data_IF_374358885632
#
_entry.id   IF_374358885632
#
_cell.length_a   1.000
_cell.length_b   1.000
_cell.length_c   1.000
_cell.angle_alpha   90.00
_cell.angle_beta   90.00
_cell.angle_gamma   90.00
#
_symmetry.space_group_name_H-M   'P 1'
#
loop_
_entity.id
_entity.type
_entity.pdbx_description
1 polymer ?
#
# COMPACT_ATOMS: atom_id res chain seq x y z
N UNK A 1 25.17 -7.86 22.13
CA UNK A 1 23.30 -6.81 21.83
C UNK A 1 22.62 -7.35 20.96
N UNK A 2 21.71 -7.63 20.81
CA UNK A 2 20.67 -8.41 19.89
C UNK A 2 20.42 -7.62 18.82
N UNK A 3 21.00 -8.09 17.78
CA UNK A 3 20.56 -7.22 16.45
C UNK A 3 18.78 -8.16 16.44
N UNK A 4 17.87 -7.97 16.66
CA UNK A 4 16.43 -8.19 15.96
C UNK A 4 16.25 -8.06 14.61
N UNK A 5 15.77 -9.31 14.05
CA UNK A 5 15.80 -9.94 12.64
C UNK A 5 14.99 -8.11 12.05
N UNK A 6 15.69 -8.08 10.85
CA UNK A 6 14.71 -6.74 10.13
C UNK A 6 14.37 -7.45 9.29
N UNK A 7 13.55 -8.68 9.59
CA UNK A 7 12.61 -9.25 8.50
C UNK A 7 10.92 -9.15 9.02
N UNK A 8 11.29 -8.13 7.94
CA UNK A 8 9.67 -7.67 7.64
C UNK A 8 8.55 -8.30 7.55
N UNK A 9 7.18 -8.12 8.43
CA UNK A 9 6.25 -8.83 8.38
C UNK A 9 5.95 -9.06 6.93
N UNK A 10 6.05 -10.38 6.50
CA UNK A 10 4.90 -10.20 5.42
C UNK A 10 3.84 -10.50 5.20
N UNK A 11 2.84 -10.44 6.62
CA UNK A 11 1.98 -10.40 7.20
C UNK A 11 0.79 -9.44 6.21
N UNK A 12 1.20 -8.21 5.88
CA UNK A 12 -0.05 -7.03 5.21
C UNK A 12 -0.09 -7.05 3.93
N UNK A 13 0.72 -8.24 3.17
CA UNK A 13 0.05 -8.92 1.79
C UNK A 13 -1.20 -9.59 1.78
N UNK A 14 -0.87 -10.64 2.58
CA UNK A 14 -1.71 -11.63 2.58
C UNK A 14 -3.33 -10.84 3.43
N UNK A 15 -3.62 -9.32 4.23
CA UNK A 15 -4.62 -9.07 4.40
C UNK A 15 -5.55 -8.58 3.32
N UNK A 16 -6.42 -8.35 3.55
CA UNK A 16 -7.76 -8.11 2.40
C UNK A 16 -7.57 -6.27 2.57
N UNK A 17 -8.02 -5.61 2.03
CA UNK A 17 -7.98 -4.09 2.11
C UNK A 17 -8.82 -3.78 3.16
N UNK A 18 -10.07 -4.56 3.45
CA UNK A 18 -10.93 -4.14 4.60
C UNK A 18 -9.75 -4.36 5.92
N UNK A 19 -9.10 -5.84 6.04
CA UNK A 19 -8.42 -5.80 7.39
C UNK A 19 -7.42 -4.17 7.63
N UNK A 20 -6.78 -4.53 5.94
CA UNK A 20 -5.72 -2.81 6.73
C UNK A 20 -6.17 -1.85 6.75
N UNK A 21 -7.53 -1.54 6.68
CA UNK A 21 -8.19 -0.24 6.58
C UNK A 21 -8.32 0.08 8.22
N UNK A 22 -9.00 -1.29 8.78
CA UNK A 22 -9.22 -1.45 10.07
C UNK A 22 -7.56 -1.26 11.06
N UNK A 23 -6.40 -1.89 10.41
CA UNK A 23 -5.38 -1.34 11.17
C UNK A 23 -4.78 -0.65 11.11
N UNK A 24 -5.11 0.74 9.90
CA UNK A 24 -5.16 2.01 10.15
C UNK A 24 -5.38 2.62 11.00
N UNK A 25 -6.73 2.54 11.51
CA UNK A 25 -7.22 3.41 12.25
C UNK A 25 -6.86 2.87 13.50
N UNK A 26 -6.68 1.64 13.81
CA UNK A 26 -6.16 1.12 15.11
C UNK A 26 -4.80 1.84 15.01
N UNK A 27 -3.76 2.03 14.38
CA UNK A 27 -2.39 2.53 14.49
C UNK A 27 -2.54 4.07 14.38
N UNK A 28 -3.40 4.73 13.38
CA UNK A 28 -4.13 6.22 13.91
C UNK A 28 -4.48 6.42 15.42
N UNK A 29 -5.47 5.23 15.71
CA UNK A 29 -6.07 5.77 17.35
C UNK A 29 -4.67 5.77 18.55
N UNK A 30 -3.44 4.49 18.05
CA UNK A 30 -2.36 4.51 18.70
C UNK A 30 -1.52 6.15 18.86
N UNK A 31 -1.01 6.51 17.40
CA UNK A 31 -0.37 8.17 17.44
C UNK A 31 -1.47 8.83 18.52
N UNK A 32 -2.47 8.94 18.31
CA UNK A 32 -3.90 10.06 18.89
C UNK A 32 -3.53 9.82 20.41
N UNK A 33 -2.85 8.93 20.77
CA UNK A 33 -3.05 8.38 22.41
C UNK A 33 -1.75 8.88 22.90
N UNK A 34 -0.70 9.18 21.95
CA UNK A 34 0.49 8.85 22.22
C UNK A 34 0.96 7.96 22.55
N UNK A 35 0.45 6.33 22.13
CA UNK A 35 1.00 5.28 22.50
C UNK A 35 1.95 4.71 21.53
N UNK A 36 3.02 4.36 22.07
CA UNK A 36 4.31 3.82 20.55
C UNK A 36 4.30 4.10 19.63
N UNK A 37 4.75 5.78 19.87
CA UNK A 37 4.42 6.44 18.58
C UNK A 37 5.48 5.97 17.59
N UNK A 38 6.18 5.88 17.38
CA UNK A 38 7.61 5.18 16.39
C UNK A 38 7.30 4.23 15.71
N UNK A 39 6.76 3.12 16.56
CA UNK A 39 5.92 1.59 16.20
C UNK A 39 4.71 1.92 15.70
N UNK A 40 4.04 3.05 15.64
CA UNK A 40 2.48 3.23 15.00
C UNK A 40 2.67 4.09 13.85
N UNK A 41 3.40 4.64 13.66
CA UNK A 41 4.14 5.31 12.54
C UNK A 41 4.76 4.74 11.35
N UNK A 42 5.47 3.77 11.96
CA UNK A 42 6.27 2.97 10.49
C UNK A 42 4.94 1.65 10.74
N UNK A 43 3.81 1.45 11.19
CA UNK A 43 3.12 0.47 10.85
C UNK A 43 1.81 1.69 9.94
N UNK A 44 1.73 2.69 10.14
CA UNK A 44 0.82 3.45 9.27
C UNK A 44 1.83 3.51 7.94
N UNK A 45 2.90 4.00 8.09
CA UNK A 45 3.81 4.10 6.42
C UNK A 45 3.74 2.81 6.04
N UNK A 46 3.62 1.72 6.53
CA UNK A 46 4.16 -0.14 5.70
C UNK A 46 2.70 0.03 5.39
N UNK A 47 1.35 0.27 5.87
CA UNK A 47 -0.39 0.20 5.58
C UNK A 47 -0.03 0.90 4.21
N UNK A 48 -0.31 2.00 4.09
CA UNK A 48 -0.58 3.19 3.48
C UNK A 48 0.16 2.67 1.71
N UNK A 49 1.79 2.13 2.07
CA UNK A 49 2.47 1.82 0.87
C UNK A 49 1.81 0.33 0.33
N UNK A 50 1.16 -0.01 1.15
CA UNK A 50 0.36 -1.25 0.00
C UNK A 50 -0.96 -1.07 0.13
N UNK A 51 -1.52 0.09 0.73
CA UNK A 51 -2.53 0.62 -0.01
C UNK A 51 -2.84 1.10 -1.28
N UNK A 52 -1.82 1.96 -1.36
CA UNK A 52 -0.91 2.66 -2.66
C UNK A 52 -1.02 1.28 -3.93
N UNK A 53 0.08 0.72 -3.38
CA UNK A 53 0.31 -0.11 -4.60
C UNK A 53 -0.80 -1.23 -5.13
N UNK A 54 -1.87 -1.30 -4.07
CA UNK A 54 -3.37 -2.21 -4.88
C UNK A 54 -4.16 -1.16 -5.53
N UNK A 55 -3.59 0.26 -5.46
CA UNK A 55 -4.74 1.73 -5.69
C UNK A 55 -4.39 1.21 -7.47
N UNK A 56 -2.67 1.64 -7.24
CA UNK A 56 -1.99 1.76 -8.57
C UNK A 56 -2.13 0.44 -9.35
N UNK A 57 -2.09 -0.53 -9.20
CA UNK A 57 -2.40 -1.87 -9.57
C UNK A 57 -4.17 -1.76 -9.91
N UNK A 58 -5.01 -1.18 -9.57
CA UNK A 58 -6.56 -1.20 -9.90
C UNK A 58 -6.28 -0.15 -11.11
N UNK A 59 -5.51 0.96 -10.85
CA UNK A 59 -5.78 2.18 -11.80
C UNK A 59 -4.75 1.71 -13.27
N UNK A 60 -3.71 0.77 -12.99
CA UNK A 60 -2.95 -0.01 -14.38
C UNK A 60 -4.44 -0.88 -14.99
N UNK A 61 -4.72 -1.91 -14.28
CA UNK A 61 -5.86 -2.22 -14.67
C UNK A 61 -6.84 -1.90 -15.79
N UNK A 62 -7.44 -1.19 -14.83
CA UNK A 62 -8.23 0.23 -15.31
C UNK A 62 -7.95 0.74 -16.94
N UNK A 63 -6.81 1.02 -16.74
CA UNK A 63 -5.88 2.20 -18.09
C UNK A 63 -5.89 1.03 -18.79
N UNK A 64 -5.09 -0.25 -18.62
CA UNK A 64 -5.21 -1.74 -19.73
C UNK A 64 -6.97 -1.66 -20.48
N UNK A 65 -7.84 -1.70 -20.05
CA UNK A 65 -9.26 -1.89 -20.44
C UNK A 65 -9.47 -0.44 -21.70
N UNK A 66 -8.83 0.69 -21.19
CA UNK A 66 -9.55 1.72 -21.94
C UNK A 66 -8.97 1.82 -23.30
N UNK A 67 -9.75 1.40 -24.39
CA UNK A 67 -9.17 1.33 -25.90
C UNK A 67 -8.32 2.76 -25.88
N UNK A 68 -6.78 2.47 -27.17
CA UNK A 68 -6.20 3.52 -26.92
C UNK A 68 -7.22 4.23 -27.88
N UNK A 69 -7.20 6.00 -27.89
CA UNK A 69 -7.68 7.38 -28.60
C UNK A 69 -7.97 6.57 -30.31
N UNK A 70 -6.76 6.35 -30.59
CA UNK A 70 -6.51 6.23 -32.01
C UNK A 70 -6.21 4.63 -31.91
N UNK A 71 -7.31 2.92 -32.85
CA UNK A 71 -6.92 2.32 -32.58
C UNK A 71 -5.53 2.44 -34.19
N UNK A 72 -4.35 1.31 -33.65
CA UNK A 72 -3.47 1.50 -34.44
C UNK A 72 -2.37 2.17 -34.66
N UNK A 73 -3.05 2.93 -33.94
CA UNK A 73 -1.21 4.78 -33.47
C UNK A 73 -0.69 3.73 -32.73
N UNK A 74 0.75 3.63 -33.13
CA UNK A 74 2.04 3.46 -32.77
C UNK A 74 2.81 4.76 -31.99
N UNK A 75 2.69 4.89 -30.44
CA UNK A 75 3.28 5.89 -29.91
C UNK A 75 4.76 5.82 -29.80
N UNK A 76 5.08 5.02 -29.62
CA UNK A 76 6.50 4.22 -29.77
C UNK A 76 7.46 4.23 -30.94
N UNK A 77 6.85 4.68 -32.69
CA UNK A 77 7.03 4.47 -33.57
C UNK A 77 8.00 5.71 -34.04
N UNK A 78 8.33 6.85 -33.42
CA UNK A 78 8.70 7.94 -34.07
C UNK A 78 10.29 7.85 -33.16
#
# INVERSE_FOLDING_TARGET
MTTAPESEPPALRFMTTRELLVHRRLAQRALRRRRTPDQATAMLARIEAELARRRDGRMARAAAKVPPLYPGWDKDAL
#
